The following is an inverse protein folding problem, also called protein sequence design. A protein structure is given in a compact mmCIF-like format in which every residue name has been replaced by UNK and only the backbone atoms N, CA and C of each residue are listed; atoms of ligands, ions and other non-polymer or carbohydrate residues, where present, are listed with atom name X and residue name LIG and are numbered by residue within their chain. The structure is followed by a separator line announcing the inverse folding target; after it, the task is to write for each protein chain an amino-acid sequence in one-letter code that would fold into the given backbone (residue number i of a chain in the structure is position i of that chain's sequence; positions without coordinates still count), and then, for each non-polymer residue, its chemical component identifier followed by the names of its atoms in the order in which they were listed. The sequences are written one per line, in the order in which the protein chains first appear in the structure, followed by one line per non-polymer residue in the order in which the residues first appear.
data_IF_245986750333
#
_entry.id   IF_245986750333
#
_cell.length_a   1.000
_cell.length_b   1.000
_cell.length_c   1.000
_cell.angle_alpha   90.00
_cell.angle_beta   90.00
_cell.angle_gamma   90.00
#
_symmetry.space_group_name_H-M   'P 1'
#
loop_
_entity.id
_entity.type
_entity.pdbx_description
1 polymer ?
#
# COMPACT_ATOMS: atom_id res chain seq x y z
N UNK A 1 29.20 11.28 51.74
CA UNK A 1 28.44 10.40 51.34
C UNK A 1 27.75 11.34 50.19
N UNK A 2 27.67 11.36 49.46
CA UNK A 2 26.77 12.00 48.08
C UNK A 2 26.10 11.04 47.29
N UNK A 3 24.74 10.83 47.10
CA UNK A 3 24.16 10.18 46.77
C UNK A 3 23.61 10.90 45.43
N UNK A 4 23.96 10.72 43.88
CA UNK A 4 23.36 11.29 43.09
C UNK A 4 22.40 10.26 42.45
N UNK A 5 21.27 10.87 41.37
CA UNK A 5 20.12 10.70 41.49
C UNK A 5 20.75 9.98 39.57
N UNK A 6 21.08 8.60 39.19
CA UNK A 6 21.23 8.58 37.97
C UNK A 6 19.60 8.83 37.39
N UNK A 7 19.72 9.40 36.22
CA UNK A 7 18.32 9.74 35.73
C UNK A 7 18.46 8.40 34.28
N UNK A 8 17.78 7.29 34.23
CA UNK A 8 17.50 6.47 33.53
C UNK A 8 16.71 6.44 32.29
N UNK A 9 17.44 7.48 31.53
CA UNK A 9 16.77 7.53 29.71
C UNK A 9 16.14 6.56 29.32
N UNK A 10 15.01 5.88 29.28
CA UNK A 10 14.31 4.72 28.63
C UNK A 10 14.39 5.48 27.37
N UNK A 11 15.40 4.50 26.13
CA UNK A 11 15.27 4.74 25.16
C UNK A 11 14.12 4.00 25.00
N UNK A 12 13.22 3.79 23.90
CA UNK A 12 12.58 3.29 23.74
C UNK A 12 13.32 2.29 22.35
N UNK A 13 13.87 1.40 22.20
CA UNK A 13 14.02 1.02 21.13
C UNK A 13 13.00 0.04 20.06
N UNK A 14 12.34 0.85 19.72
CA UNK A 14 11.44 0.36 18.32
C UNK A 14 12.43 -0.05 17.83
N UNK A 15 13.08 -1.56 17.55
CA UNK A 15 13.20 -1.96 16.41
C UNK A 15 12.20 -1.92 15.45
N UNK A 16 12.13 -1.05 14.25
CA UNK A 16 11.61 -1.61 12.88
C UNK A 16 12.67 -2.34 12.56
N UNK A 17 12.64 -3.83 12.42
CA UNK A 17 13.63 -4.60 11.67
C UNK A 17 13.10 -4.50 10.40
N UNK A 18 13.48 -3.14 9.74
CA UNK A 18 13.60 -2.95 8.12
C UNK A 18 14.22 -4.73 7.35
N UNK A 19 13.63 -5.24 7.21
CA UNK A 19 14.44 -6.32 5.94
C UNK A 19 15.47 -5.22 5.14
N UNK A 20 16.35 -5.13 5.69
CA UNK A 20 17.18 -4.64 4.90
C UNK A 20 17.71 -4.91 3.82
N UNK A 21 17.39 -5.53 2.79
CA UNK A 21 17.47 -6.45 1.10
C UNK A 21 18.69 -5.63 0.93
N UNK A 22 20.02 -6.05 0.84
CA UNK A 22 21.14 -4.96 0.59
C UNK A 22 21.42 -4.61 -0.95
N UNK A 23 20.07 -4.74 -1.69
CA UNK A 23 20.41 -4.63 -2.94
C UNK A 23 19.49 -2.92 -3.88
N UNK A 24 18.26 -2.58 -3.01
CA UNK A 24 17.44 -1.95 -3.76
C UNK A 24 17.30 -0.45 -3.18
N UNK A 25 18.80 0.02 -2.83
CA UNK A 25 18.84 1.55 -2.42
C UNK A 25 18.56 2.10 -3.69
N UNK A 26 17.99 2.19 -4.63
CA UNK A 26 17.98 2.64 -5.88
C UNK A 26 16.51 2.75 -6.33
N UNK A 27 15.56 1.80 -5.86
CA UNK A 27 14.47 1.88 -5.50
C UNK A 27 13.40 3.27 -5.77
N UNK A 28 12.65 3.54 -6.93
CA UNK A 28 11.87 4.63 -7.40
C UNK A 28 10.76 4.62 -6.18
N UNK A 29 10.24 5.55 -5.52
CA UNK A 29 9.80 5.78 -4.17
C UNK A 29 8.28 4.70 -4.64
N UNK A 30 7.79 4.45 -5.92
CA UNK A 30 6.64 3.83 -6.64
C UNK A 30 6.76 2.49 -6.28
N UNK A 31 7.91 1.98 -5.94
CA UNK A 31 8.10 0.00 -5.28
C UNK A 31 7.42 -0.13 -4.07
N UNK A 32 7.77 0.97 -2.83
CA UNK A 32 6.52 0.97 -1.74
C UNK A 32 5.11 1.12 -1.96
N UNK A 33 5.08 1.48 -2.86
CA UNK A 33 3.66 1.77 -3.39
C UNK A 33 2.83 0.45 -3.90
N UNK A 34 3.71 0.25 -5.17
CA UNK A 34 3.45 -0.99 -5.23
C UNK A 34 3.39 -2.69 -4.25
N UNK A 35 4.11 -2.81 -3.52
CA UNK A 35 4.24 -3.06 -2.17
C UNK A 35 3.27 -3.27 -1.27
N UNK A 36 2.61 -1.65 -0.74
CA UNK A 36 1.43 -1.39 -0.15
C UNK A 36 0.75 -2.41 -0.44
N UNK A 37 0.34 -1.95 -2.19
CA UNK A 37 -1.23 -2.48 -2.75
C UNK A 37 -1.52 -4.09 -2.92
N UNK A 38 0.16 -4.71 -3.04
CA UNK A 38 -0.02 -6.11 -2.72
C UNK A 38 -0.25 -6.46 -1.41
N UNK A 39 0.01 -6.02 -0.55
CA UNK A 39 0.36 -6.51 1.26
C UNK A 39 -0.90 -5.47 1.54
N UNK A 40 -1.93 -5.14 1.45
CA UNK A 40 -3.25 -4.41 1.61
C UNK A 40 -4.04 -5.60 2.51
N UNK A 41 -4.23 -6.64 1.85
CA UNK A 41 -5.01 -7.72 1.86
C UNK A 41 -4.72 -8.38 3.39
N UNK A 42 -3.63 -8.45 3.79
CA UNK A 42 -2.55 -9.20 4.82
C UNK A 42 -2.59 -8.23 5.75
N UNK A 43 -2.21 -7.00 5.61
CA UNK A 43 -2.43 -5.73 6.21
C UNK A 43 -3.85 -5.79 7.03
N UNK A 44 -5.12 -5.99 6.47
CA UNK A 44 -6.24 -5.95 6.67
C UNK A 44 -6.58 -7.26 7.36
N UNK A 45 -5.82 -8.62 7.00
CA UNK A 45 -6.15 -9.78 8.14
C UNK A 45 -5.65 -10.05 9.14
N UNK A 46 -4.55 -9.31 9.25
CA UNK A 46 -4.04 -9.97 10.86
C UNK A 46 -4.06 -8.83 11.84
N UNK A 47 -5.18 -8.22 11.79
CA UNK A 47 -5.37 -7.69 12.71
C UNK A 47 -6.51 -8.09 13.19
N UNK A 48 -6.11 -9.19 14.01
CA UNK A 48 -7.01 -10.04 14.89
C UNK A 48 -6.84 -9.41 16.16
N UNK A 49 -8.30 -9.70 17.67
CA UNK A 49 -8.93 -9.20 18.67
C UNK A 49 -9.28 -7.90 18.81
N UNK A 50 -10.51 -7.92 18.83
CA UNK A 50 -11.39 -6.64 19.75
C UNK A 50 -11.22 -5.33 18.68
N UNK A 51 -12.59 -4.40 18.76
CA UNK A 51 -12.69 -3.34 18.44
C UNK A 51 -11.76 -2.47 18.22
N UNK A 52 -10.30 -2.53 17.55
CA UNK A 52 -9.09 -1.47 17.12
C UNK A 52 -9.18 -0.35 16.28
N UNK A 53 -10.35 0.40 17.17
CA UNK A 53 -10.21 1.87 16.27
C UNK A 53 -9.08 2.44 15.67
N UNK A 54 -7.94 2.10 16.71
CA UNK A 54 -6.48 2.26 15.92
C UNK A 54 -6.35 2.15 14.77
N UNK A 55 -6.01 0.61 14.74
CA UNK A 55 -5.87 -0.16 13.23
C UNK A 55 -6.74 0.05 12.54
N UNK A 56 -7.75 0.14 12.35
CA UNK A 56 -9.01 1.09 11.53
C UNK A 56 -8.26 2.56 11.06
N UNK A 57 -8.49 3.38 11.73
CA UNK A 57 -7.48 4.75 11.14
C UNK A 57 -6.03 4.66 10.74
N UNK A 58 -5.59 3.72 10.86
CA UNK A 58 -4.40 2.49 9.92
C UNK A 58 -4.35 2.63 8.50
N UNK A 59 -5.62 1.59 8.64
CA UNK A 59 -5.80 0.91 7.68
C UNK A 59 -6.28 2.07 6.72
N UNK A 60 -7.03 3.19 6.88
CA UNK A 60 -7.46 4.55 6.43
C UNK A 60 -6.30 5.24 5.91
N UNK A 61 -5.86 5.60 6.63
CA UNK A 61 -3.93 6.61 6.39
C UNK A 61 -3.50 5.26 5.03
N UNK A 62 -3.06 3.98 5.43
CA UNK A 62 -2.81 3.22 4.55
C UNK A 62 -2.85 3.39 3.10
N UNK A 63 -4.64 3.06 3.26
CA UNK A 63 -5.29 3.21 2.00
C UNK A 63 -5.27 4.73 0.91
N UNK A 64 -5.39 5.65 1.90
CA UNK A 64 -5.14 6.69 2.01
C UNK A 64 -3.52 7.47 0.39
N UNK A 65 -2.45 7.20 1.76
CA UNK A 65 -0.97 6.84 0.68
C UNK A 65 -1.43 6.22 -0.23
N UNK A 66 -1.86 5.22 -0.31
CA UNK A 66 -2.03 4.21 -1.57
C UNK A 66 -2.73 4.83 -2.81
N UNK A 67 -4.09 5.41 -2.22
CA UNK A 67 -4.71 5.78 -3.82
C UNK A 67 -3.95 6.97 -3.72
N UNK A 68 -3.12 7.91 -3.30
CA UNK A 68 -2.35 9.46 -4.05
C UNK A 68 -1.28 8.34 -4.08
N UNK A 69 -0.43 8.04 -4.31
CA UNK A 69 0.70 6.92 -4.66
C UNK A 69 0.38 6.50 -6.16
N UNK A 70 -0.67 5.78 -5.91
CA UNK A 70 -1.20 5.20 -6.88
C UNK A 70 -1.01 6.39 -8.48
N UNK A 71 -2.30 7.22 -8.19
CA UNK A 71 -2.81 8.38 -9.00
C UNK A 71 -0.92 9.19 -9.65
N UNK A 72 -0.21 9.48 -8.23
CA UNK A 72 0.96 9.69 -8.77
C UNK A 72 1.42 8.88 -9.81
N UNK A 73 2.00 7.62 -9.76
CA UNK A 73 2.78 7.02 -10.43
C UNK A 73 2.05 6.59 -11.57
N UNK A 74 0.87 6.81 -11.99
CA UNK A 74 0.18 6.39 -13.16
C UNK A 74 0.30 7.97 -14.28
N UNK A 75 0.00 8.98 -13.31
CA UNK A 75 0.23 10.24 -14.02
C UNK A 75 2.18 10.30 -14.91
N UNK A 76 2.75 9.74 -13.58
CA UNK A 76 4.33 9.63 -14.08
C UNK A 76 4.25 8.57 -15.43
N UNK A 77 3.73 7.44 -15.25
CA UNK A 77 3.67 6.70 -16.72
C UNK A 77 3.19 7.24 -17.84
N UNK A 78 2.17 7.62 -17.89
CA UNK A 78 1.47 8.25 -18.86
C UNK A 78 2.44 9.56 -19.48
N UNK A 79 3.13 10.37 -18.70
CA UNK A 79 3.96 11.37 -19.27
C UNK A 79 5.20 11.06 -19.43
N UNK A 80 6.16 10.32 -19.27
CA UNK A 80 7.11 10.23 -19.98
C UNK A 80 7.31 9.50 -20.94
N UNK A 81 8.72 9.73 -21.44
CA UNK A 81 8.81 8.52 -22.59
C UNK A 81 8.70 6.95 -22.44
N UNK A 82 8.32 6.59 -23.97
CA UNK A 82 8.36 5.21 -23.61
C UNK A 82 10.14 4.36 -23.33
N UNK A 83 10.63 4.78 -23.52
CA UNK A 83 12.49 4.41 -22.75
C UNK A 83 12.53 5.04 -21.63
N UNK A 84 11.86 5.56 -21.35
CA UNK A 84 12.12 6.02 -19.19
C UNK A 84 10.66 5.04 -18.96
N UNK A 85 9.47 5.06 -19.30
CA UNK A 85 8.46 4.14 -18.72
C UNK A 85 9.31 3.17 -18.57
N UNK A 86 9.69 1.80 -19.73
CA UNK A 86 10.17 0.97 -19.26
C UNK A 86 11.51 0.38 -18.66
N UNK A 87 12.40 1.72 -18.34
CA UNK A 87 13.27 1.44 -17.36
C UNK A 87 12.99 2.08 -16.07
N UNK A 88 12.26 3.15 -15.67
CA UNK A 88 11.61 3.39 -14.13
C UNK A 88 10.42 2.60 -13.84
N UNK A 89 9.30 2.83 -14.60
CA UNK A 89 7.72 2.63 -13.90
C UNK A 89 7.52 1.31 -14.45
N UNK A 90 7.82 0.27 -15.53
CA UNK A 90 7.28 -0.46 -15.83
C UNK A 90 7.19 -1.94 -14.11
N UNK A 91 8.67 -1.91 -14.13
CA UNK A 91 8.55 -3.30 -12.65
C UNK A 91 7.94 -2.73 -11.66
N UNK A 92 7.43 -1.29 -11.04
CA UNK A 92 6.41 -1.17 -10.12
C UNK A 92 4.67 -1.56 -10.74
N UNK A 93 4.33 -0.84 -12.07
CA UNK A 93 3.29 -1.06 -12.96
C UNK A 93 3.08 -2.62 -12.31
N UNK A 94 3.67 -3.18 -13.67
CA UNK A 94 3.58 -4.74 -13.89
C UNK A 94 3.41 -5.64 -12.73
N UNK A 95 3.90 -4.99 -11.66
CA UNK A 95 4.01 -5.83 -9.95
C UNK A 95 2.88 -5.52 -9.84
N UNK A 96 1.98 -4.15 -8.91
CA UNK A 96 0.49 -4.25 -9.11
C UNK A 96 -0.33 -4.83 -9.69
N UNK A 97 -0.09 -4.88 -11.48
CA UNK A 97 -0.96 -5.28 -11.96
C UNK A 97 -0.78 -7.10 -11.96
N UNK A 98 0.23 -7.64 -11.77
CA UNK A 98 0.29 -8.83 -12.24
C UNK A 98 0.02 -10.12 -10.63
N UNK A 99 0.75 -9.30 -9.63
CA UNK A 99 0.61 -9.92 -8.53
C UNK A 99 0.17 -8.74 -7.80
N UNK A 100 -0.13 -7.75 -7.61
CA UNK A 100 -1.42 -7.30 -6.44
C UNK A 100 -2.56 -7.33 -6.32
N UNK A 101 -3.15 -7.32 -8.04
CA UNK A 101 -4.70 -7.40 -8.16
C UNK A 101 -5.14 -8.71 -7.51
N UNK A 102 -3.75 -9.75 -7.65
CA UNK A 102 -4.93 -11.05 -7.04
C UNK A 102 -4.90 -10.50 -5.44
N UNK A 103 -3.76 -10.10 -4.92
CA UNK A 103 -4.36 -9.99 -3.25
C UNK A 103 -5.31 -9.14 -3.11
N UNK A 104 -5.61 -7.68 -4.14
CA UNK A 104 -6.28 -6.69 -3.87
C UNK A 104 -7.62 -7.46 -3.78
N UNK A 105 -7.92 -8.15 -4.58
CA UNK A 105 -9.21 -8.82 -5.20
C UNK A 105 -9.76 -9.94 -3.72
N UNK A 106 -8.95 -10.39 -2.64
CA UNK A 106 -9.20 -11.29 -1.99
C UNK A 106 -9.85 -10.45 -0.28
N UNK A 107 -9.66 -9.23 -0.59
CA UNK A 107 -9.91 -7.91 0.50
C UNK A 107 -11.67 -7.73 0.01
N UNK A 108 -12.42 -9.18 0.28
CA UNK A 108 -13.73 -8.98 0.76
C UNK A 108 -14.69 -8.94 1.52
N UNK A 109 -14.87 -7.72 2.39
CA UNK A 109 -15.09 -7.64 3.71
C UNK A 109 -16.59 -6.93 3.24
N UNK A 110 -17.80 -7.79 4.67
CA UNK A 110 -18.90 -6.52 4.22
C UNK A 110 -19.11 -5.27 5.36
N UNK A 111 -19.37 -4.49 5.36
CA UNK A 111 -19.39 -3.41 6.13
C UNK A 111 -19.92 -3.77 7.29
N UNK A 112 -20.47 -4.58 7.61
CA UNK A 112 -20.59 -5.28 9.13
C UNK A 112 -19.56 -5.79 9.57
N UNK A 113 -18.58 -6.65 8.76
CA UNK A 113 -17.61 -7.26 9.69
C UNK A 113 -16.42 -5.90 9.83
N UNK A 114 -16.38 -5.16 8.73
CA UNK A 114 -15.73 -4.10 8.47
C UNK A 114 -15.67 -3.00 10.12
N UNK A 115 -17.23 -2.83 10.59
CA UNK A 115 -17.51 -2.05 11.61
C UNK A 115 -17.23 -2.73 13.11
N UNK A 116 -17.61 -3.97 12.91
CA UNK A 116 -17.07 -5.18 14.28
C UNK A 116 -15.68 -4.80 14.16
N UNK A 117 -14.81 -5.44 12.86
CA UNK A 117 -13.47 -5.48 13.40
C UNK A 117 -13.05 -4.05 13.89
N UNK A 118 -13.27 -2.95 13.23
CA UNK A 118 -12.42 -1.75 13.28
C UNK A 118 -13.03 -0.55 14.26
N UNK A 119 -14.22 -1.02 14.41
CA UNK A 119 -15.56 0.12 14.85
C UNK A 119 -15.82 1.08 13.85
N UNK A 120 -15.73 1.26 12.64
CA UNK A 120 -16.12 2.21 11.34
C UNK A 120 -17.61 2.39 11.29
N UNK A 121 -17.66 3.74 11.54
CA UNK A 121 -19.25 4.62 11.14
C UNK A 121 -19.53 4.34 9.58
N UNK A 122 -20.53 4.74 9.67
CA UNK A 122 -20.61 4.57 7.82
C UNK A 122 -20.00 5.48 6.75
N UNK A 123 -19.27 6.66 7.19
CA UNK A 123 -18.49 7.92 6.76
C UNK A 123 -17.18 6.87 6.39
N UNK A 124 -16.71 6.19 7.60
CA UNK A 124 -15.20 5.87 7.45
C UNK A 124 -15.79 4.82 6.49
N UNK A 125 -16.70 3.62 6.26
CA UNK A 125 -17.18 2.48 5.29
C UNK A 125 -16.95 3.21 4.47
N UNK A 126 -17.47 3.97 4.19
CA UNK A 126 -18.29 5.15 2.43
C UNK A 126 -16.81 5.40 1.99
N UNK A 127 -15.90 5.89 2.95
CA UNK A 127 -13.89 6.57 2.67
C UNK A 127 -13.58 5.44 2.24
N UNK A 128 -13.92 4.24 3.25
CA UNK A 128 -12.90 3.31 2.79
C UNK A 128 -12.97 2.37 1.59
N UNK A 129 -14.80 2.26 1.30
CA UNK A 129 -15.18 1.77 -0.69
C UNK A 129 -15.16 2.58 -1.77
N UNK A 130 -15.03 3.73 -1.54
CA UNK A 130 -14.47 5.03 -2.40
C UNK A 130 -12.94 4.76 -2.39
N UNK A 131 -12.27 4.93 -1.99
CA UNK A 131 -10.32 4.54 -1.91
C UNK A 131 -10.65 3.50 -3.05
N UNK A 132 -11.35 2.38 -1.98
CA UNK A 132 -11.22 0.77 -3.09
C UNK A 132 -11.20 0.88 -4.10
N UNK A 133 -12.68 1.31 -4.81
CA UNK A 133 -12.94 1.38 -5.99
C UNK A 133 -11.65 2.14 -6.76
N UNK A 134 -10.97 3.67 -6.62
CA UNK A 134 -10.15 4.51 -7.05
C UNK A 134 -9.15 3.77 -7.01
N UNK A 135 -8.44 3.35 -6.27
CA UNK A 135 -7.18 2.57 -6.45
C UNK A 135 -7.26 1.08 -7.70
N UNK A 136 -8.28 0.49 -7.22
CA UNK A 136 -8.58 -0.55 -8.75
C UNK A 136 -9.04 0.06 -9.86
N UNK A 137 -9.42 1.44 -10.35
CA UNK A 137 -9.58 1.70 -11.14
C UNK A 137 -8.52 2.28 -11.77
N UNK A 138 -7.59 2.83 -11.07
CA UNK A 138 -5.92 3.21 -11.12
C UNK A 138 -5.63 2.39 -11.81
N UNK A 139 -5.12 0.79 -11.72
CA UNK A 139 -4.59 0.20 -11.49
C UNK A 139 -5.24 -0.82 -12.99
N UNK A 140 -6.30 -0.14 -13.63
CA UNK A 140 -6.57 -0.70 -14.24
C UNK A 140 -6.51 0.11 -15.88
N UNK A 141 -5.99 1.58 -15.00
CA UNK A 141 -6.02 2.32 -16.49
C UNK A 141 -4.30 2.37 -16.62
N UNK A 142 -3.69 1.85 -15.54
CA UNK A 142 -2.13 1.19 -15.96
C UNK A 142 -1.79 0.12 -16.23
N UNK A 143 -2.91 -1.02 -16.36
CA UNK A 143 -2.73 -1.79 -17.78
C UNK A 143 -3.43 -1.18 -19.03
N UNK A 144 -4.25 -0.66 -19.33
CA UNK A 144 -4.44 0.33 -20.79
C UNK A 144 -3.01 0.83 -20.53
N UNK A 145 -2.35 1.21 -20.00
CA UNK A 145 -1.19 2.15 -20.53
C UNK A 145 0.03 1.09 -20.95
N UNK A 146 -0.04 0.10 -20.21
CA UNK A 146 1.11 -0.94 -20.73
C UNK A 146 0.88 -1.75 -21.92
N UNK A 147 -0.70 -1.71 -22.03
CA UNK A 147 -1.32 -2.56 -23.41
C UNK A 147 -0.98 -1.66 -24.62
N UNK A 148 -1.27 -0.21 -24.20
CA UNK A 148 -0.90 0.73 -25.37
C UNK A 148 0.14 0.96 -25.45
N UNK A 149 1.35 0.71 -24.53
CA UNK A 149 2.93 0.32 -25.15
C UNK A 149 3.27 -0.98 -25.16
N UNK A 150 2.71 -2.00 -25.46
CA UNK A 150 2.73 -3.35 -26.58
C UNK A 150 3.43 -4.39 -25.57
N UNK A 151 3.42 -4.08 -23.72
CA UNK A 151 4.35 -4.52 -22.72
C UNK A 151 3.17 -5.75 -22.73
N UNK A 152 3.99 -7.40 -22.19
CA UNK A 152 3.67 -8.19 -22.31
C UNK A 152 3.36 -8.45 -20.67
N UNK A 153 2.09 -8.58 -20.74
CA UNK A 153 1.45 -9.02 -19.14
C UNK A 153 0.96 -10.59 -18.92
N UNK A 154 1.85 -11.60 -19.61
CA UNK A 154 1.96 -12.65 -19.04
C UNK A 154 2.50 -13.02 -17.77
N UNK A 155 1.99 -13.63 -17.21
CA UNK A 155 2.06 -14.43 -15.74
C UNK A 155 3.41 -15.30 -15.90
N UNK A 156 4.80 -14.58 -16.27
CA UNK A 156 5.90 -15.18 -16.47
C UNK A 156 6.36 -15.23 -14.56
#
# INVERSE_FOLDING_TARGET
MCLRPVLLAVTLCTTTAHYEVPHWQQQIPYNGIAHLFHAMYREMYITFDSTNQTAGSIILQKMEKLREGAKELKNLADSVSEAEFHKKYLQPVRFMILRGRKQWNLINYRNAELSEKYGWDEEELSRFRDMYREILDTVNEMEECCNRRHVDLSDQ
#
